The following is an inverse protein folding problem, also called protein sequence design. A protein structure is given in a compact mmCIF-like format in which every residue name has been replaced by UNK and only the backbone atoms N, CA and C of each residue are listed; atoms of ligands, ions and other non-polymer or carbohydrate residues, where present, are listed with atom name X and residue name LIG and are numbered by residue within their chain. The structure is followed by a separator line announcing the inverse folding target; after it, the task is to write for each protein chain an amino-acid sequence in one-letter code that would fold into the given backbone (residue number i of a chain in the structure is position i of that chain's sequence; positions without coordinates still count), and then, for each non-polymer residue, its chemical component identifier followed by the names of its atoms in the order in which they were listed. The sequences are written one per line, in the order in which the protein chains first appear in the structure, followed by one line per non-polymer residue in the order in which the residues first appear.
data_IF_240629116959
#
_entry.id   IF_240629116959
#
_cell.length_a   1.000
_cell.length_b   1.000
_cell.length_c   1.000
_cell.angle_alpha   90.00
_cell.angle_beta   90.00
_cell.angle_gamma   90.00
#
_symmetry.space_group_name_H-M   'P 1'
#
loop_
_entity.id
_entity.type
_entity.pdbx_description
1 polymer ?
#
# COMPACT_ATOMS: atom_id res chain seq x y z
N UNK A 1 21.14 18.96 -9.68
CA UNK A 1 21.97 18.77 -8.09
C UNK A 1 21.61 19.15 -7.01
N UNK A 2 21.28 20.54 -6.60
CA UNK A 2 21.32 20.88 -5.09
C UNK A 2 19.86 21.24 -5.14
N UNK A 3 18.81 21.45 -5.92
CA UNK A 3 17.48 20.91 -6.05
C UNK A 3 16.46 19.96 -5.42
N UNK A 4 17.02 19.09 -6.41
CA UNK A 4 16.31 17.53 -5.94
C UNK A 4 16.35 17.46 -4.55
N UNK A 5 18.18 17.43 -4.13
CA UNK A 5 18.17 16.74 -2.79
C UNK A 5 17.61 17.44 -1.33
N UNK A 6 17.40 19.08 -1.83
CA UNK A 6 16.80 19.64 -1.38
C UNK A 6 15.11 19.09 -1.00
N UNK A 7 14.52 19.21 -2.66
CA UNK A 7 13.04 18.36 -2.09
C UNK A 7 12.92 17.34 -1.29
N UNK A 8 13.84 16.42 -2.09
CA UNK A 8 13.97 14.88 -0.69
C UNK A 8 14.17 14.74 0.37
N UNK A 9 14.95 15.88 0.63
CA UNK A 9 15.64 15.69 2.67
C UNK A 9 14.58 16.88 2.97
N UNK A 10 14.02 17.61 2.49
CA UNK A 10 12.47 18.63 2.89
C UNK A 10 11.46 17.50 2.96
N UNK A 11 10.86 17.05 1.90
CA UNK A 11 10.04 15.98 2.11
C UNK A 11 9.97 14.77 2.93
N UNK A 12 11.23 14.29 3.00
CA UNK A 12 11.47 13.07 4.39
C UNK A 12 11.21 13.82 5.47
N UNK A 13 12.18 14.92 5.54
CA UNK A 13 11.96 15.99 6.96
C UNK A 13 10.66 16.40 7.76
N UNK A 14 9.90 16.80 6.10
CA UNK A 14 8.06 17.08 6.77
C UNK A 14 7.54 15.81 7.21
N UNK A 15 7.80 14.74 6.49
CA UNK A 15 6.82 13.34 7.32
C UNK A 15 7.65 13.15 8.87
N UNK A 16 8.84 13.19 8.84
CA UNK A 16 9.35 13.00 9.99
C UNK A 16 9.06 14.03 11.11
N UNK A 17 9.08 15.09 10.49
CA UNK A 17 8.67 16.19 12.09
C UNK A 17 7.01 15.68 12.08
N UNK A 18 6.14 15.25 11.21
CA UNK A 18 4.79 14.70 11.15
C UNK A 18 4.77 13.54 11.95
N UNK A 19 5.42 12.63 11.88
CA UNK A 19 5.16 11.94 12.52
C UNK A 19 5.60 11.50 14.12
N UNK A 20 6.88 12.37 14.17
CA UNK A 20 7.76 12.71 15.95
C UNK A 20 6.59 13.41 16.48
N UNK A 21 5.97 14.90 15.62
CA UNK A 21 5.21 15.39 16.72
C UNK A 21 3.31 15.39 16.59
N UNK A 22 3.10 15.44 15.42
CA UNK A 22 1.90 15.26 15.31
C UNK A 22 1.13 13.47 15.52
N UNK A 23 1.92 12.54 14.94
CA UNK A 23 1.25 11.66 15.11
C UNK A 23 1.53 10.80 16.54
N UNK A 24 2.68 11.47 17.35
CA UNK A 24 3.04 11.80 18.53
C UNK A 24 2.09 12.33 19.94
N UNK A 25 1.25 13.52 19.12
CA UNK A 25 0.32 14.09 19.68
C UNK A 25 -1.32 13.55 19.74
N UNK A 26 -1.30 12.95 18.69
CA UNK A 26 -2.81 12.20 18.06
C UNK A 26 -2.55 11.24 18.57
N UNK A 27 -1.31 10.23 19.37
CA UNK A 27 -1.27 9.02 19.67
C UNK A 27 -1.52 9.13 21.43
N UNK A 28 -1.12 10.15 22.05
CA UNK A 28 -0.81 10.51 23.48
C UNK A 28 -2.50 11.44 24.19
N UNK A 29 -2.73 12.15 23.16
CA UNK A 29 -3.85 12.69 23.72
C UNK A 29 -5.37 12.53 23.40
N UNK A 30 -5.36 11.87 22.13
CA UNK A 30 -6.50 11.26 20.93
C UNK A 30 -6.71 9.80 21.73
N UNK A 31 -5.82 9.08 21.13
CA UNK A 31 -6.10 7.46 20.55
C UNK A 31 -5.45 7.07 21.95
N UNK A 32 -4.86 7.15 22.84
CA UNK A 32 -4.18 6.91 24.26
C UNK A 32 -4.16 4.80 24.56
N UNK A 33 -3.26 4.85 23.22
CA UNK A 33 -2.94 3.25 23.29
C UNK A 33 -2.72 2.59 24.73
N UNK A 34 -3.19 1.42 24.96
CA UNK A 34 -2.98 1.01 26.51
C UNK A 34 -1.73 -0.61 25.87
N UNK A 35 -1.06 -0.55 26.35
CA UNK A 35 0.06 -2.25 26.35
C UNK A 35 -0.90 -3.12 27.04
N UNK A 36 -1.58 -3.07 27.87
CA UNK A 36 -2.06 -4.21 28.77
C UNK A 36 -3.76 -4.29 28.31
N UNK A 37 -4.04 -3.90 27.12
CA UNK A 37 -5.18 -3.91 26.60
C UNK A 37 -5.07 -5.21 25.69
N UNK A 38 -5.49 -6.42 25.90
CA UNK A 38 -5.64 -7.37 24.98
C UNK A 38 -6.46 -6.90 23.71
N UNK A 39 -5.41 -7.38 22.62
CA UNK A 39 -6.10 -6.78 21.47
C UNK A 39 -6.92 -8.04 20.79
N UNK A 40 -7.79 -7.86 19.64
CA UNK A 40 -8.67 -8.92 19.23
C UNK A 40 -7.56 -10.15 18.50
N UNK A 41 -6.59 -10.27 17.94
CA UNK A 41 -5.46 -10.95 17.24
C UNK A 41 -5.24 -12.04 19.17
N UNK A 42 -5.39 -11.34 19.58
CA UNK A 42 -5.16 -12.21 21.15
C UNK A 42 -5.89 -12.68 21.51
N UNK A 43 -7.60 -12.38 21.96
CA UNK A 43 -8.06 -12.82 22.17
C UNK A 43 -9.31 -13.79 21.89
N UNK A 44 -9.40 -13.15 20.69
CA UNK A 44 -9.93 -13.94 19.42
C UNK A 44 -9.40 -14.70 18.76
N UNK A 45 -8.36 -15.27 18.63
CA UNK A 45 -7.39 -16.05 18.05
C UNK A 45 -7.96 -17.30 17.48
N UNK A 46 -7.85 -17.03 15.86
CA UNK A 46 -8.88 -18.16 15.40
C UNK A 46 -7.93 -18.95 14.43
N UNK A 47 -6.54 -18.41 14.50
CA UNK A 47 -5.26 -19.34 13.34
C UNK A 47 -5.71 -19.06 11.96
N UNK A 48 -7.03 -18.22 11.75
CA UNK A 48 -7.13 -18.25 10.13
C UNK A 48 -6.83 -16.82 9.93
N UNK A 49 -7.54 -15.68 10.81
CA UNK A 49 -7.80 -14.21 10.28
C UNK A 49 -7.37 -13.61 11.22
N UNK A 50 -7.63 -13.95 12.52
CA UNK A 50 -6.99 -13.82 14.06
C UNK A 50 -6.11 -14.17 14.64
N UNK A 51 -4.85 -13.34 14.13
CA UNK A 51 -3.10 -14.05 14.34
C UNK A 51 -2.30 -13.15 14.90
N UNK A 52 -1.82 -13.26 16.11
CA UNK A 52 -1.01 -12.45 16.46
C UNK A 52 0.50 -12.50 15.51
N UNK A 53 0.85 -11.14 15.07
CA UNK A 53 1.55 -10.85 14.18
C UNK A 53 2.81 -10.12 14.89
N UNK A 54 4.30 -10.71 14.08
CA UNK A 54 5.51 -9.86 14.96
C UNK A 54 5.20 -8.42 14.09
N UNK A 55 5.83 -7.44 15.03
CA UNK A 55 5.56 -5.82 14.43
C UNK A 55 5.81 -5.59 12.71
N UNK A 56 7.10 -5.88 12.57
CA UNK A 56 7.68 -5.87 11.21
C UNK A 56 6.80 -6.53 10.11
N UNK A 57 6.74 -8.09 10.86
CA UNK A 57 5.86 -8.54 9.56
C UNK A 57 4.22 -7.94 9.23
N UNK A 58 3.59 -7.53 10.57
CA UNK A 58 2.77 -6.51 10.35
C UNK A 58 2.63 -5.25 9.64
N UNK A 59 3.90 -4.29 9.68
CA UNK A 59 4.02 -3.17 9.30
C UNK A 59 4.56 -3.91 8.12
N UNK A 60 5.13 -4.87 7.47
CA UNK A 60 4.79 -4.99 5.68
C UNK A 60 3.77 -5.56 5.51
N UNK A 61 2.92 -6.03 6.31
CA UNK A 61 1.75 -6.31 5.60
C UNK A 61 0.37 -5.21 5.38
N UNK A 62 0.46 -4.05 5.94
CA UNK A 62 -0.18 -3.06 6.03
C UNK A 62 0.20 -1.61 5.05
N UNK A 63 1.58 -1.94 4.83
CA UNK A 63 2.29 -0.98 4.17
C UNK A 63 1.84 -1.53 2.73
N UNK A 64 2.36 -3.12 2.38
CA UNK A 64 1.96 -3.35 0.93
C UNK A 64 0.78 -3.94 0.43
N UNK A 65 0.17 -3.80 1.78
CA UNK A 65 -1.56 -3.73 1.25
C UNK A 65 -1.88 -2.25 0.86
N UNK A 66 -1.56 -1.15 1.45
CA UNK A 66 -2.14 -0.67 1.13
C UNK A 66 -1.51 0.73 -0.02
N UNK A 67 0.49 0.52 -0.53
CA UNK A 67 1.19 0.96 -0.91
C UNK A 67 0.89 0.00 -2.61
N UNK A 68 -0.41 0.11 -3.13
CA UNK A 68 -0.68 -0.17 -4.68
C UNK A 68 -0.17 0.54 -6.00
N UNK A 69 -0.80 1.01 -6.93
CA UNK A 69 -0.16 1.23 -8.38
C UNK A 69 -0.76 2.94 -8.28
N UNK A 70 -1.92 3.09 -7.21
CA UNK A 70 -2.97 4.04 -6.42
C UNK A 70 -1.17 5.39 -5.96
N UNK A 71 -0.56 5.19 -5.65
CA UNK A 71 0.15 6.65 -4.85
C UNK A 71 1.66 6.52 -6.17
N UNK A 72 1.45 6.00 -7.10
CA UNK A 72 2.40 5.98 -8.13
C UNK A 72 1.39 6.60 -9.71
N UNK A 73 0.58 5.95 -10.15
CA UNK A 73 -0.02 6.51 -11.56
C UNK A 73 -1.33 7.90 -10.73
N UNK A 74 -1.51 8.09 -9.58
CA UNK A 74 -2.56 9.10 -9.42
C UNK A 74 -1.22 10.67 -9.28
N UNK A 75 -0.14 10.51 -8.70
CA UNK A 75 0.68 11.82 -8.59
C UNK A 75 1.00 11.83 -9.86
N UNK A 76 1.65 11.07 -10.94
CA UNK A 76 1.79 11.24 -12.31
C UNK A 76 0.94 12.32 -12.75
N UNK A 77 -0.23 11.72 -12.73
CA UNK A 77 -1.57 12.50 -13.95
C UNK A 77 -1.87 13.99 -13.18
N UNK A 78 -1.49 13.98 -11.41
CA UNK A 78 -2.20 15.24 -10.71
C UNK A 78 -0.67 16.25 -11.25
N UNK A 79 0.16 15.76 -11.52
CA UNK A 79 1.72 16.27 -11.54
C UNK A 79 1.22 16.90 -13.62
N UNK A 80 1.68 15.99 -13.84
CA UNK A 80 1.11 16.30 -15.21
C UNK A 80 -0.13 17.63 -15.95
N UNK A 81 -1.39 17.52 -15.13
CA UNK A 81 -2.08 18.51 -15.64
C UNK A 81 -1.83 19.71 -14.25
N UNK A 82 -1.71 19.75 -13.18
CA UNK A 82 -1.30 20.73 -12.26
C UNK A 82 -0.15 21.46 -11.82
N UNK A 83 1.21 20.68 -12.50
CA UNK A 83 2.44 20.81 -11.63
C UNK A 83 3.10 20.17 -10.57
N UNK A 84 4.33 20.11 -10.66
CA UNK A 84 4.95 19.10 -9.58
C UNK A 84 4.79 19.75 -8.27
N UNK A 85 4.80 21.08 -8.00
CA UNK A 85 5.11 21.65 -6.70
C UNK A 85 3.49 21.55 -5.80
N UNK A 86 2.58 21.74 -6.97
CA UNK A 86 1.44 21.79 -6.24
C UNK A 86 0.82 20.04 -5.62
N UNK A 87 1.28 19.43 -6.41
CA UNK A 87 0.81 17.77 -6.18
C UNK A 87 2.16 17.23 -5.13
N UNK A 88 3.54 17.79 -4.77
CA UNK A 88 4.15 17.49 -3.95
C UNK A 88 3.33 18.02 -2.66
N UNK A 89 2.97 19.63 -2.77
CA UNK A 89 2.50 19.99 -1.42
C UNK A 89 1.17 18.90 -1.07
N UNK A 90 0.33 18.84 -1.58
CA UNK A 90 -0.79 18.10 -1.53
C UNK A 90 -0.47 16.34 -1.08
N UNK A 91 0.32 16.10 -1.50
CA UNK A 91 1.03 14.84 -0.98
C UNK A 91 1.75 14.86 0.76
N UNK A 92 2.34 15.92 0.87
CA UNK A 92 2.93 16.25 2.07
C UNK A 92 1.64 16.02 3.05
N UNK A 93 0.66 17.12 2.78
CA UNK A 93 0.00 17.80 3.80
C UNK A 93 -1.42 16.65 3.88
N UNK A 94 -1.54 15.98 2.91
CA UNK A 94 -3.38 15.12 2.80
C UNK A 94 -2.80 14.10 3.45
N UNK A 95 -1.10 13.38 3.33
CA UNK A 95 -0.56 12.18 3.93
C UNK A 95 -0.52 12.20 5.24
N UNK A 96 -0.07 13.18 6.08
CA UNK A 96 0.52 13.40 7.33
C UNK A 96 -0.72 13.96 8.10
N UNK A 97 -1.91 14.87 7.84
CA UNK A 97 -3.15 15.49 8.68
C UNK A 97 -3.99 14.60 8.16
N UNK A 98 -4.40 13.86 7.02
CA UNK A 98 -5.78 13.61 6.31
C UNK A 98 -5.49 11.72 6.30
N UNK A 99 -4.63 11.30 5.56
CA UNK A 99 -4.54 9.65 5.29
C UNK A 99 -4.25 9.14 6.42
N UNK A 100 -2.97 9.83 6.95
CA UNK A 100 -2.48 8.84 7.97
C UNK A 100 -3.10 8.91 9.52
N UNK A 101 -3.67 9.73 9.54
CA UNK A 101 -4.77 10.47 10.39
C UNK A 101 -5.99 9.26 10.67
N UNK A 102 -6.71 9.08 9.04
CA UNK A 102 -7.51 8.07 9.26
C UNK A 102 -7.03 6.99 9.16
N UNK A 103 -6.23 6.38 8.80
CA UNK A 103 -5.86 4.72 8.81
C UNK A 103 -5.31 4.83 10.35
N UNK A 104 -5.04 5.12 10.84
CA UNK A 104 -4.81 4.93 12.25
C UNK A 104 -5.76 4.84 13.02
N UNK A 105 -6.64 6.02 13.07
CA UNK A 105 -8.10 6.09 14.02
C UNK A 105 -9.05 4.97 13.45
N UNK A 106 -8.76 4.75 12.18
CA UNK A 106 -9.69 3.45 11.61
C UNK A 106 -9.21 2.19 12.02
N UNK A 107 -7.90 1.90 12.71
CA UNK A 107 -6.86 0.99 12.82
C UNK A 107 -7.63 0.62 13.88
N UNK A 108 -7.48 1.89 15.04
CA UNK A 108 -7.69 1.83 16.84
C UNK A 108 -9.03 1.30 17.03
N UNK A 109 -9.96 2.67 16.34
CA UNK A 109 -11.72 2.19 16.41
C UNK A 109 -11.57 0.27 16.07
N UNK A 110 -11.03 -0.08 15.19
CA UNK A 110 -11.17 -1.25 14.76
C UNK A 110 -10.67 -2.56 15.91
N UNK A 111 -9.61 -2.14 16.29
CA UNK A 111 -9.03 -3.19 17.37
C UNK A 111 -9.71 -3.19 18.58
N UNK A 112 -10.10 -1.55 18.97
CA UNK A 112 -11.23 -2.07 20.21
C UNK A 112 -12.92 -2.42 19.92
N UNK A 113 -12.81 -2.57 18.96
CA UNK A 113 -14.64 -2.99 18.74
C UNK A 113 -14.38 -4.44 17.69
N UNK A 114 -13.54 -5.38 18.57
CA UNK A 114 -13.07 -6.89 18.21
C UNK A 114 -12.85 -7.32 16.82
N UNK A 115 -11.96 -6.06 16.25
CA UNK A 115 -11.57 -6.32 14.73
C UNK A 115 -12.57 -5.82 13.57
N UNK A 116 -13.78 -5.59 13.67
CA UNK A 116 -14.93 -5.77 13.01
C UNK A 116 -14.15 -4.77 11.77
N UNK A 117 -15.31 -4.39 11.00
CA UNK A 117 -15.35 -3.47 9.69
C UNK A 117 -15.76 -2.20 10.35
N UNK A 118 -15.43 -1.08 9.11
CA UNK A 118 -16.07 0.22 9.66
C UNK A 118 -17.68 0.43 9.59
N UNK A 119 -17.95 -0.37 8.52
CA UNK A 119 -19.69 -0.80 8.58
C UNK A 119 -20.16 -1.15 9.66
N UNK A 120 -20.14 -2.35 10.29
CA UNK A 120 -20.39 -3.24 11.19
C UNK A 120 -20.30 -1.78 12.76
N UNK A 121 -18.74 -0.98 13.12
CA UNK A 121 -19.00 -0.43 13.46
C UNK A 121 -19.90 0.89 13.45
N UNK A 122 -20.20 1.54 11.89
CA UNK A 122 -21.20 1.95 11.88
C UNK A 122 -22.41 1.98 12.51
N UNK A 123 -22.93 0.64 12.65
CA UNK A 123 -24.16 0.27 12.99
C UNK A 123 -24.59 0.07 14.53
N UNK A 124 -23.30 -0.08 15.40
CA UNK A 124 -23.63 0.25 16.27
C UNK A 124 -23.59 2.22 17.28
N UNK A 125 -22.68 2.99 16.19
CA UNK A 125 -22.77 4.39 16.42
C UNK A 125 -23.85 5.11 15.78
N UNK A 126 -24.67 4.59 14.65
CA UNK A 126 -25.09 5.19 14.15
C UNK A 126 -26.66 4.57 13.65
N UNK A 127 -26.51 3.45 14.21
CA UNK A 127 -27.96 2.33 13.37
C UNK A 127 -27.74 1.46 12.40
N UNK A 128 -28.99 0.54 12.18
CA UNK A 128 -28.71 -0.12 10.98
C UNK A 128 -28.78 0.75 9.28
N UNK A 129 -29.40 1.61 9.39
CA UNK A 129 -29.36 2.46 8.15
C UNK A 129 -28.14 3.15 7.37
N UNK A 130 -27.49 3.19 8.18
CA UNK A 130 -26.22 3.72 8.25
C UNK A 130 -25.37 2.48 7.55
N UNK A 131 -25.18 1.41 8.71
CA UNK A 131 -24.38 0.37 8.03
C UNK A 131 -24.76 -0.17 6.94
N UNK A 132 -26.02 -0.29 6.42
CA UNK A 132 -26.93 -0.25 5.50
C UNK A 132 -25.78 -0.19 4.23
N UNK A 133 -26.13 1.90 3.72
CA UNK A 133 -25.29 2.31 3.29
C UNK A 133 -23.86 2.00 2.99
N UNK A 134 -23.03 1.93 4.31
CA UNK A 134 -21.21 1.86 4.25
C UNK A 134 -21.22 0.35 3.84
N UNK A 135 -22.29 -0.69 3.85
CA UNK A 135 -21.71 -1.57 3.54
C UNK A 135 -22.14 -2.38 1.54
N UNK A 136 -22.79 -1.54 1.64
CA UNK A 136 -23.26 -0.94 -0.17
C UNK A 136 -22.12 -0.76 -0.61
N UNK A 137 -21.76 0.77 -0.22
CA UNK A 137 -20.45 1.20 -0.69
C UNK A 137 -19.62 0.62 -0.65
N UNK A 138 -19.00 0.02 0.53
CA UNK A 138 -17.54 -0.94 0.38
C UNK A 138 -17.80 -1.78 -0.64
N UNK A 139 -19.23 -2.57 -0.58
CA UNK A 139 -19.24 -3.68 -1.81
C UNK A 139 -18.92 -2.83 -3.41
N UNK A 140 -19.33 -2.29 -3.27
CA UNK A 140 -19.44 -1.44 -4.73
C UNK A 140 -17.78 -0.67 -4.70
N UNK A 141 -17.49 0.08 -3.57
CA UNK A 141 -15.86 0.44 -4.12
C UNK A 141 -14.92 -0.83 -4.23
N UNK A 142 -15.09 -1.93 -2.96
CA UNK A 142 -13.86 -3.53 -3.37
C UNK A 142 -14.32 -3.69 -4.72
N UNK A 143 -15.50 -3.87 -5.49
CA UNK A 143 -15.50 -4.94 -6.81
C UNK A 143 -14.72 -3.93 -7.60
N UNK A 144 -14.79 -2.15 -7.40
CA UNK A 144 -14.39 -0.97 -8.66
C UNK A 144 -12.38 -1.55 -8.33
N UNK A 145 -12.25 -1.44 -6.97
CA UNK A 145 -10.52 -1.59 -6.33
C UNK A 145 -10.09 -2.86 -7.03
N UNK A 146 -11.06 -4.06 -7.09
CA UNK A 146 -10.47 -5.08 -7.56
C UNK A 146 -10.35 -5.60 -9.27
N UNK A 147 -11.35 -4.95 -9.72
CA UNK A 147 -11.42 -4.40 -11.67
C UNK A 147 -10.41 -4.01 -12.33
N UNK A 148 -9.75 -2.36 -11.08
CA UNK A 148 -9.04 -1.77 -11.48
C UNK A 148 -7.92 -1.91 -11.27
N UNK A 149 -7.13 -2.60 -10.44
CA UNK A 149 -6.12 -2.96 -9.93
C UNK A 149 -6.04 -4.50 -10.64
N UNK A 150 -6.66 -5.28 -10.88
CA UNK A 150 -6.77 -6.35 -12.31
C UNK A 150 -6.26 -5.99 -13.25
N UNK A 151 -6.68 -5.00 -14.00
CA UNK A 151 -6.64 -4.89 -15.19
C UNK A 151 -5.30 -3.74 -15.70
N UNK A 152 -4.96 -2.71 -14.32
CA UNK A 152 -3.34 -2.06 -14.50
C UNK A 152 -2.49 -3.47 -14.07
N UNK A 153 -2.53 -4.38 -12.85
CA UNK A 153 -1.55 -5.72 -12.84
C UNK A 153 -1.71 -6.67 -14.46
N UNK A 154 -3.12 -6.61 -15.04
CA UNK A 154 -2.51 -7.35 -16.25
C UNK A 154 -2.23 -6.59 -17.17
N UNK A 155 -2.34 -5.61 -17.65
CA UNK A 155 -1.67 -4.67 -18.67
C UNK A 155 0.13 -4.39 -18.56
N UNK A 156 0.64 -4.75 -16.73
CA UNK A 156 1.95 -4.16 -16.78
C UNK A 156 2.72 -5.75 -16.93
N UNK A 157 1.58 -6.82 -16.38
CA UNK A 157 2.70 -8.20 -17.28
C UNK A 157 2.68 -8.51 -18.66
N UNK A 158 1.56 -8.06 -19.35
CA UNK A 158 1.98 -7.93 -21.08
C UNK A 158 3.00 -6.89 -21.04
N UNK A 159 2.95 -5.20 -20.64
CA UNK A 159 3.80 -4.69 -20.89
C UNK A 159 5.19 -5.01 -20.74
N UNK A 160 5.61 -5.66 -19.20
CA UNK A 160 6.84 -6.23 -19.01
C UNK A 160 6.87 -7.69 -18.99
N UNK A 161 6.64 -8.39 -19.53
CA UNK A 161 6.84 -9.63 -19.59
C UNK A 161 7.70 -10.75 -18.90
N UNK A 162 9.30 -9.91 -18.54
CA UNK A 162 9.96 -10.28 -17.69
C UNK A 162 9.21 -10.39 -16.15
N UNK A 163 8.22 -9.52 -15.92
CA UNK A 163 7.95 -10.06 -14.39
C UNK A 163 6.95 -10.57 -14.41
N UNK A 164 6.80 -11.61 -15.38
CA UNK A 164 5.49 -12.77 -15.01
C UNK A 164 6.19 -13.61 -13.84
N UNK A 165 7.07 -14.18 -14.63
CA UNK A 165 7.86 -15.14 -13.81
C UNK A 165 8.15 -14.65 -11.99
N UNK A 166 8.75 -13.74 -11.51
CA UNK A 166 8.63 -13.13 -10.56
C UNK A 166 7.51 -13.30 -9.65
N UNK A 167 5.95 -12.38 -10.33
CA UNK A 167 5.32 -12.44 -9.68
C UNK A 167 4.62 -13.52 -9.04
N UNK A 168 4.65 -14.85 -10.10
CA UNK A 168 4.10 -15.92 -9.72
C UNK A 168 5.06 -16.70 -8.65
N UNK A 169 6.21 -16.36 -8.65
CA UNK A 169 7.41 -17.55 -8.18
C UNK A 169 7.06 -16.82 -6.86
N UNK A 170 7.23 -15.30 -6.48
CA UNK A 170 6.77 -14.89 -5.13
C UNK A 170 5.57 -15.77 -4.16
N UNK A 171 5.02 -16.30 -4.70
CA UNK A 171 3.57 -17.52 -4.29
C UNK A 171 4.10 -18.43 -3.37
N UNK A 172 4.72 -19.17 -4.37
CA UNK A 172 5.05 -20.51 -3.04
C UNK A 172 6.33 -19.49 -2.25
N UNK A 173 7.47 -19.04 -2.56
CA UNK A 173 8.21 -18.35 -1.57
C UNK A 173 7.56 -18.07 -0.31
N UNK A 174 6.33 -17.15 -0.30
CA UNK A 174 5.82 -16.59 0.20
C UNK A 174 5.41 -17.75 1.29
N UNK A 175 4.88 -18.96 1.00
CA UNK A 175 3.58 -19.89 1.62
C UNK A 175 5.07 -20.25 2.39
N UNK A 176 5.88 -20.83 1.71
CA UNK A 176 7.23 -21.34 2.61
C UNK A 176 8.12 -20.28 3.68
N UNK A 177 7.87 -19.33 3.22
CA UNK A 177 8.43 -18.09 4.67
C UNK A 177 6.99 -18.39 5.76
N UNK A 178 5.81 -18.03 5.36
CA UNK A 178 4.72 -18.15 6.53
C UNK A 178 4.66 -19.50 7.32
N UNK A 179 5.37 -20.57 6.66
CA UNK A 179 5.33 -22.21 7.21
C UNK A 179 6.22 -22.09 8.12
N UNK A 180 7.71 -21.60 7.61
CA UNK A 180 8.71 -21.81 8.26
C UNK A 180 8.76 -20.97 9.57
N UNK A 181 8.29 -19.50 9.56
CA UNK A 181 7.63 -18.54 10.80
C UNK A 181 6.57 -19.32 11.72
N UNK A 182 5.59 -19.63 11.42
CA UNK A 182 4.65 -19.68 12.09
C UNK A 182 4.23 -21.33 12.46
N UNK A 183 4.50 -22.23 11.69
CA UNK A 183 4.71 -24.04 11.97
C UNK A 183 6.15 -24.20 12.67
N UNK A 184 7.06 -23.79 11.75
CA UNK A 184 8.69 -24.51 12.11
C UNK A 184 9.35 -23.44 13.65
N UNK A 185 8.62 -22.15 13.37
CA UNK A 185 9.47 -21.56 14.28
C UNK A 185 11.22 -20.68 14.27
N UNK A 186 10.94 -20.79 13.49
CA UNK A 186 12.34 -20.30 12.33
C UNK A 186 12.64 -18.68 12.67
N UNK A 187 13.83 -17.95 12.94
CA UNK A 187 14.25 -17.21 13.22
C UNK A 187 13.50 -15.96 12.31
N UNK A 188 12.78 -14.88 12.33
CA UNK A 188 12.36 -14.11 11.35
C UNK A 188 13.82 -13.75 10.37
N UNK A 189 14.76 -13.30 11.05
CA UNK A 189 15.36 -12.49 10.27
C UNK A 189 16.35 -14.01 9.55
N UNK A 190 16.66 -14.93 9.63
CA UNK A 190 16.94 -15.81 8.74
C UNK A 190 16.36 -16.34 7.74
N UNK A 191 15.23 -16.29 7.72
CA UNK A 191 13.84 -17.10 7.07
C UNK A 191 13.90 -15.80 5.72
N UNK A 192 13.99 -14.59 6.62
CA UNK A 192 13.64 -13.37 5.85
C UNK A 192 14.48 -13.12 4.77
N UNK A 193 16.11 -13.32 5.30
CA UNK A 193 17.09 -13.32 4.33
C UNK A 193 17.06 -14.17 3.41
N UNK A 194 16.68 -15.40 3.71
CA UNK A 194 16.95 -16.51 2.78
C UNK A 194 15.52 -16.15 1.42
N UNK A 195 14.40 -15.64 1.90
CA UNK A 195 13.00 -15.76 1.15
C UNK A 195 13.53 -14.39 0.01
N UNK A 196 13.79 -13.36 0.69
CA UNK A 196 14.43 -12.14 -0.06
C UNK A 196 15.40 -12.24 -1.22
N UNK A 197 16.88 -12.92 -0.81
CA UNK A 197 17.36 -13.55 -2.23
C UNK A 197 16.57 -14.56 -2.35
N UNK A 198 15.75 -15.42 -2.40
CA UNK A 198 15.26 -16.11 -3.67
C UNK A 198 14.23 -15.02 -4.42
N UNK A 199 13.41 -14.56 -4.19
CA UNK A 199 12.75 -13.02 -4.85
C UNK A 199 13.99 -12.63 -5.65
N UNK A 200 15.06 -12.12 -4.82
CA UNK A 200 15.91 -11.18 -6.20
C UNK A 200 16.40 -12.46 -7.02
N UNK A 201 16.49 -13.52 -7.18
CA UNK A 201 16.60 -14.56 -7.90
C UNK A 201 15.70 -14.82 -8.65
N UNK A 202 14.20 -14.76 -8.26
CA UNK A 202 13.66 -15.53 -9.24
C UNK A 202 13.11 -13.66 -9.95
N UNK A 203 13.24 -12.55 -9.94
CA UNK A 203 13.31 -11.64 -10.68
C UNK A 203 14.59 -11.51 -11.77
N UNK A 204 15.48 -12.23 -11.40
CA UNK A 204 16.93 -11.84 -12.52
C UNK A 204 16.61 -13.51 -13.42
N UNK A 205 15.64 -14.22 -12.94
CA UNK A 205 15.43 -15.37 -13.52
C UNK A 205 14.41 -14.81 -14.53
N UNK A 206 13.77 -13.85 -14.19
CA UNK A 206 12.30 -13.58 -14.88
C UNK A 206 13.20 -12.41 -16.14
N UNK A 207 13.84 -11.94 -15.80
CA UNK A 207 14.71 -11.06 -17.20
C UNK A 207 15.45 -11.81 -17.42
N UNK A 208 16.03 -12.80 -17.79
CA UNK A 208 16.70 -13.71 -18.58
C UNK A 208 16.11 -14.59 -19.07
N UNK A 209 14.60 -14.97 -18.72
CA UNK A 209 13.60 -15.55 -19.81
C UNK A 209 12.26 -15.25 -19.23
N UNK A 210 12.09 -14.02 -20.51
CA UNK A 210 10.62 -13.33 -20.36
C UNK A 210 9.50 -14.34 -20.97
N UNK A 211 8.24 -13.78 -20.24
CA UNK A 211 7.19 -15.16 -20.72
C UNK A 211 5.99 -14.10 -21.55
N UNK A 212 6.18 -13.78 -23.06
CA UNK A 212 5.02 -12.98 -23.62
C UNK A 212 4.20 -13.69 -24.05
N UNK A 213 2.78 -13.08 -23.66
CA UNK A 213 2.19 -14.04 -24.04
C UNK A 213 1.81 -13.71 -26.16
N UNK A 214 1.06 -14.56 -26.68
CA UNK A 214 0.91 -13.70 -28.29
C UNK A 214 0.02 -13.01 -28.64
N UNK A 215 0.09 -12.46 -29.47
CA UNK A 215 -0.99 -11.01 -29.93
C UNK A 215 -2.02 -11.63 -29.64
N UNK A 216 -2.00 -12.99 -30.85
CA UNK A 216 -3.46 -13.87 -31.38
C UNK A 216 -4.68 -14.05 -29.57
N UNK A 217 -3.50 -14.39 -28.63
CA UNK A 217 -4.57 -14.47 -27.68
C UNK A 217 -3.66 -16.11 -27.22
N UNK A 218 -4.51 -16.78 -25.79
CA UNK A 218 -4.53 -17.54 -25.71
C UNK A 218 -5.67 -18.40 -24.98
N UNK A 219 -5.99 -19.69 -25.55
CA UNK A 219 -7.18 -20.29 -25.30
C UNK A 219 -8.00 -19.73 -25.60
N UNK A 220 -8.14 -18.81 -26.95
CA UNK A 220 -9.34 -17.89 -26.88
C UNK A 220 -9.78 -16.10 -26.60
N UNK A 221 -8.73 -15.97 -25.53
CA UNK A 221 -8.18 -14.52 -24.60
C UNK A 221 -7.71 -13.85 -25.52
N UNK A 222 -8.24 -12.67 -25.21
CA UNK A 222 -7.22 -11.46 -25.47
C UNK A 222 -5.87 -11.47 -24.30
N UNK A 223 -4.65 -11.24 -24.36
CA UNK A 223 -3.72 -11.15 -23.43
C UNK A 223 -4.41 -10.33 -21.99
N UNK A 224 -4.91 -9.56 -22.26
CA UNK A 224 -5.41 -8.66 -21.32
C UNK A 224 -6.32 -9.61 -20.50
N UNK A 225 -7.49 -9.96 -20.77
CA UNK A 225 -8.37 -10.70 -20.37
C UNK A 225 -7.44 -12.37 -19.64
N UNK A 226 -7.00 -12.94 -20.33
CA UNK A 226 -6.14 -14.03 -19.90
C UNK A 226 -5.46 -13.75 -18.69
N UNK A 227 -4.78 -12.76 -18.48
CA UNK A 227 -4.04 -12.53 -17.25
C UNK A 227 -4.92 -11.50 -16.58
N UNK A 228 -6.17 -11.25 -17.08
CA UNK A 228 -7.36 -10.48 -15.65
C UNK A 228 -8.01 -11.96 -14.94
N UNK A 229 -8.40 -12.61 -15.60
CA UNK A 229 -8.91 -13.94 -15.34
C UNK A 229 -7.75 -14.79 -14.25
N UNK A 230 -6.64 -14.83 -14.99
CA UNK A 230 -5.43 -15.37 -14.00
C UNK A 230 -5.65 -14.92 -12.77
N UNK A 231 -5.46 -13.69 -12.34
CA UNK A 231 -5.51 -12.61 -11.40
C UNK A 231 -6.40 -12.72 -10.61
N UNK A 232 -7.47 -12.69 -10.96
CA UNK A 232 -8.82 -13.13 -10.55
C UNK A 232 -9.22 -14.25 -9.53
N UNK A 233 -9.10 -15.36 -10.75
CA UNK A 233 -8.95 -16.36 -10.06
C UNK A 233 -7.28 -16.63 -8.87
N UNK A 234 -6.49 -16.39 -9.05
CA UNK A 234 -5.72 -15.91 -8.05
C UNK A 234 -6.27 -15.48 -6.83
N UNK A 235 -6.21 -14.02 -7.01
CA UNK A 235 -7.28 -13.23 -5.74
C UNK A 235 -8.05 -14.07 -5.04
N UNK A 236 -9.36 -14.69 -5.88
CA UNK A 236 -9.85 -15.82 -5.31
C UNK A 236 -9.41 -16.86 -4.21
N UNK A 237 -8.84 -17.34 -4.60
CA UNK A 237 -7.65 -18.43 -3.50
C UNK A 237 -7.37 -17.94 -2.48
N UNK A 238 -6.63 -16.96 -2.76
CA UNK A 238 -5.85 -15.86 -1.64
C UNK A 238 -6.31 -15.56 -0.93
N UNK A 239 -8.30 -15.07 -0.58
CA UNK A 239 -9.14 -14.72 0.16
C UNK A 239 -9.40 -15.80 0.60
N UNK A 240 -9.28 -16.83 0.64
CA UNK A 240 -9.92 -17.99 1.14
C UNK A 240 -8.43 -18.05 2.44
N UNK A 241 -7.51 -18.18 1.96
CA UNK A 241 -6.63 -19.30 2.43
C UNK A 241 -6.25 -18.35 4.05
N UNK A 242 -5.92 -19.09 5.35
CA UNK A 242 -5.57 -18.30 6.06
C UNK A 242 -4.43 -17.36 6.35
N UNK A 243 -4.60 -15.95 6.79
CA UNK A 243 -3.63 -14.77 6.52
C UNK A 243 -2.28 -15.28 6.51
N UNK A 244 -2.08 -16.27 7.21
CA UNK A 244 0.01 -16.20 7.68
C UNK A 244 0.22 -17.14 6.68
N UNK A 245 -0.61 -17.65 5.78
CA UNK A 245 -0.17 -18.91 5.00
C UNK A 245 0.32 -18.06 3.38
N UNK A 246 -0.53 -16.87 3.02
CA UNK A 246 -0.07 -16.47 1.70
C UNK A 246 0.26 -15.37 1.93
N UNK A 247 -1.42 -14.85 1.96
CA UNK A 247 -1.37 -12.90 2.04
C UNK A 247 -0.07 -12.31 3.02
N UNK A 248 -0.32 -12.46 4.17
CA UNK A 248 0.82 -11.70 4.87
C UNK A 248 2.48 -12.02 4.89
N UNK A 249 2.32 -13.02 4.56
CA UNK A 249 4.05 -13.64 4.58
C UNK A 249 4.98 -12.63 2.88
N UNK A 250 3.60 -13.18 1.58
CA UNK A 250 3.61 -12.57 0.73
C UNK A 250 3.31 -10.95 0.69
N UNK A 251 2.99 -10.13 1.53
CA UNK A 251 3.11 -8.76 1.46
C UNK A 251 4.52 -8.13 2.27
N UNK A 252 4.61 -9.16 3.09
CA UNK A 252 5.52 -8.95 3.85
C UNK A 252 7.12 -8.57 2.86
N UNK A 253 6.93 -9.75 2.17
CA UNK A 253 8.12 -10.00 0.95
C UNK A 253 7.93 -8.81 0.34
N UNK A 254 7.14 -8.56 -0.11
CA UNK A 254 6.63 -7.51 -1.54
C UNK A 254 7.20 -6.16 -0.62
N UNK A 255 6.91 -6.05 0.46
CA UNK A 255 7.98 -4.96 1.20
C UNK A 255 9.15 -4.24 1.28
N UNK A 256 10.10 -5.65 0.98
CA UNK A 256 11.20 -5.53 0.90
C UNK A 256 11.62 -5.17 -0.81
N UNK A 257 10.88 -5.29 -1.53
CA UNK A 257 10.87 -5.10 -2.71
C UNK A 257 10.75 -3.64 -3.11
N UNK A 258 9.60 -3.04 -2.22
CA UNK A 258 8.92 -1.64 -2.53
C UNK A 258 9.90 -0.47 -1.65
N UNK A 259 10.49 -1.08 -0.61
CA UNK A 259 11.73 -0.53 0.23
C UNK A 259 13.15 -0.35 -0.87
N UNK A 260 13.43 -1.92 -1.55
CA UNK A 260 14.33 -1.47 -2.43
C UNK A 260 14.20 -0.67 -3.55
N UNK A 261 12.79 -0.61 -4.35
CA UNK A 261 13.11 -0.06 -5.54
C UNK A 261 12.89 1.51 -5.17
N UNK A 262 12.06 1.98 -3.88
CA UNK A 262 12.42 3.07 -3.31
C UNK A 262 13.70 3.90 -2.70
N UNK A 263 14.34 3.14 -2.27
CA UNK A 263 15.49 3.60 -2.11
C UNK A 263 16.55 3.73 -3.23
N UNK A 264 16.29 2.58 -4.19
CA UNK A 264 16.84 2.82 -5.22
C UNK A 264 17.02 4.08 -6.54
N UNK A 265 15.44 4.31 -6.30
CA UNK A 265 14.92 4.97 -6.66
C UNK A 265 15.42 6.93 -6.06
N UNK A 266 15.80 6.76 -4.80
CA UNK A 266 16.24 7.76 -3.97
C UNK A 266 17.70 8.46 -4.66
N UNK A 267 18.22 7.32 -4.37
CA UNK A 267 19.87 7.19 -4.68
C UNK A 267 20.14 7.76 -6.09
N UNK A 268 19.50 6.93 -7.12
CA UNK A 268 19.10 7.81 -8.54
C UNK A 268 19.18 9.41 -8.39
N UNK A 269 17.60 9.62 -7.84
CA UNK A 269 17.52 10.97 -7.69
C UNK A 269 18.64 11.82 -7.46
N UNK A 270 18.96 11.51 -6.19
CA UNK A 270 20.41 12.43 -5.72
C UNK A 270 21.32 12.09 -6.58
N UNK A 271 21.81 11.08 -7.32
CA UNK A 271 22.80 10.76 -8.30
C UNK A 271 23.03 11.57 -9.72
N UNK A 272 21.86 11.30 -10.28
CA UNK A 272 21.73 11.97 -11.29
C UNK A 272 21.03 13.23 -11.31
N UNK A 273 20.39 13.54 -10.54
CA UNK A 273 19.39 14.61 -10.01
C UNK A 273 19.34 15.52 -11.71
N UNK A 274 17.93 15.17 -12.02
CA UNK A 274 17.47 15.75 -12.72
C UNK A 274 16.82 16.65 -12.88
N UNK A 275 16.78 17.66 -14.21
CA UNK A 275 16.08 18.97 -14.32
C UNK A 275 14.59 18.81 -13.88
N UNK A 276 13.72 19.75 -13.37
CA UNK A 276 12.55 19.78 -13.13
C UNK A 276 12.19 20.62 -14.34
N UNK A 277 11.71 19.80 -15.48
CA UNK A 277 10.97 20.05 -17.01
C UNK A 277 9.30 20.34 -16.93
N UNK A 278 8.47 19.46 -15.95
CA UNK A 278 7.72 20.26 -15.44
C UNK A 278 7.83 21.54 -14.86
N UNK A 279 6.90 22.26 -15.25
CA UNK A 279 6.32 23.48 -14.07
C UNK A 279 6.27 23.21 -13.03
N UNK A 280 6.37 24.33 -11.73
CA UNK A 280 5.87 23.75 -10.74
C UNK A 280 3.94 24.22 -10.55
N UNK A 281 3.58 24.67 -11.79
CA UNK A 281 2.20 25.07 -11.31
C UNK A 281 1.50 25.28 -12.64
N UNK A 282 0.94 24.73 -13.53
CA UNK A 282 0.58 24.83 -14.65
C UNK A 282 -1.11 25.61 -14.85
N UNK A 283 -1.42 25.42 -13.04
CA UNK A 283 -3.00 26.68 -13.16
C UNK A 283 -3.95 25.79 -12.57
N UNK A 284 -5.09 27.01 -12.17
CA UNK A 284 -6.30 26.33 -11.14
C UNK A 284 -7.22 25.39 -12.09
N UNK A 285 -7.13 25.16 -13.25
CA UNK A 285 -8.05 24.86 -14.37
C UNK A 285 -7.16 23.77 -15.32
N UNK A 286 -7.43 22.57 -15.55
CA UNK A 286 -6.86 21.60 -16.70
C UNK A 286 -8.13 21.58 -17.62
N UNK A 287 -7.92 21.67 -18.52
CA UNK A 287 -9.50 21.16 -20.02
C UNK A 287 -9.58 19.85 -19.77
N UNK A 288 -8.92 18.48 -19.00
CA UNK A 288 -8.93 17.33 -19.18
C UNK A 288 -9.66 16.99 -17.70
N UNK A 289 -9.10 17.13 -16.62
CA UNK A 289 -9.02 17.07 -15.35
C UNK A 289 -10.08 17.83 -14.78
N UNK A 290 -10.02 19.36 -14.87
CA UNK A 290 -10.96 20.09 -14.70
C UNK A 290 -10.32 21.19 -13.44
N UNK A 291 -10.76 21.64 -12.55
CA UNK A 291 -10.22 22.61 -11.70
C UNK A 291 -9.54 22.04 -10.38
N UNK A 292 -8.16 22.21 -9.99
CA UNK A 292 -7.26 21.71 -9.13
C UNK A 292 -7.71 21.06 -8.24
N UNK A 293 -9.16 21.96 -7.29
CA UNK A 293 -9.73 21.76 -6.41
C UNK A 293 -11.13 21.18 -6.93
N UNK A 294 -11.62 20.43 -6.60
CA UNK A 294 -11.45 19.19 -5.54
C UNK A 294 -10.31 18.07 -6.39
N UNK A 295 -10.08 18.19 -7.40
CA UNK A 295 -9.68 16.76 -8.19
C UNK A 295 -8.46 16.43 -7.39
N UNK A 296 -7.53 17.13 -7.04
CA UNK A 296 -6.15 16.46 -6.14
C UNK A 296 -7.13 15.58 -5.34
N UNK A 297 -7.85 15.20 -4.45
CA UNK A 297 -8.64 14.73 -3.55
C UNK A 297 -8.78 12.95 -4.67
N UNK A 298 -9.28 13.55 -5.81
CA UNK A 298 -9.82 11.81 -6.60
C UNK A 298 -8.22 11.65 -7.25
N UNK A 299 -7.23 12.69 -7.70
CA UNK A 299 -6.32 12.43 -8.44
C UNK A 299 -5.15 11.54 -7.17
N UNK A 300 -5.00 12.07 -6.92
CA UNK A 300 -4.14 11.94 -5.27
C UNK A 300 -5.07 11.39 -4.25
N UNK A 301 -5.80 10.40 -4.47
CA UNK A 301 -6.55 9.79 -3.44
C UNK A 301 -5.31 8.85 -2.70
N UNK A 302 -4.80 7.98 -3.40
CA UNK A 302 -3.81 7.38 -2.65
C UNK A 302 -2.42 7.91 -1.99
N UNK A 303 -1.81 7.66 -1.50
CA UNK A 303 -0.43 8.30 -1.33
C UNK A 303 -0.76 9.77 -0.63
N UNK A 304 -2.32 10.31 -0.27
CA UNK A 304 -2.17 11.42 0.41
C UNK A 304 -3.75 11.39 1.31
N UNK A 305 -5.09 10.85 0.55
CA UNK A 305 -6.10 10.82 1.99
C UNK A 305 -6.61 9.28 1.84
N UNK A 306 -6.63 8.65 0.92
CA UNK A 306 -7.09 6.98 0.68
C UNK A 306 -8.28 6.50 1.63
N UNK A 307 -9.46 6.39 1.33
CA UNK A 307 -10.32 5.84 2.18
C UNK A 307 -10.21 4.09 2.04
N UNK A 308 -9.07 3.24 0.69
CA UNK A 308 -8.63 1.81 0.90
C UNK A 308 -8.83 1.34 2.23
N UNK A 309 -7.02 2.04 2.52
CA UNK A 309 -6.00 1.94 3.71
C UNK A 309 -7.77 1.28 5.08
N UNK A 310 -8.48 2.56 5.28
CA UNK A 310 -9.44 2.28 6.36
C UNK A 310 -9.73 0.62 6.88
N UNK A 311 -9.69 -0.04 5.27
CA UNK A 311 -10.60 -1.35 4.70
C UNK A 311 -8.96 -2.19 5.08
N UNK A 312 -7.61 -2.28 5.05
CA UNK A 312 -6.64 -2.65 5.26
C UNK A 312 -7.02 -2.84 6.53
N UNK A 313 -6.50 -1.06 7.28
CA UNK A 313 -6.17 -1.44 8.37
C UNK A 313 -7.79 -1.91 9.76
N UNK A 314 -8.90 -1.86 9.84
CA UNK A 314 -9.82 -1.92 9.82
C UNK A 314 -10.51 -3.65 10.15
N UNK A 315 -10.03 -4.16 8.51
CA UNK A 315 -10.31 -5.52 7.91
C UNK A 315 -9.30 -6.88 7.92
N UNK A 316 -7.83 -6.29 8.40
CA UNK A 316 -6.91 -7.28 8.29
C UNK A 316 -6.11 -6.88 8.91
N UNK A 317 -5.55 -5.63 9.15
CA UNK A 317 -4.32 -5.51 10.37
C UNK A 317 -4.72 -5.34 11.61
N UNK A 318 -5.96 -4.66 12.00
CA UNK A 318 -6.90 -4.80 13.54
C UNK A 318 -6.54 -6.21 13.85
N UNK A 319 -6.99 -7.14 13.54
CA UNK A 319 -6.81 -8.52 13.29
C UNK A 319 -5.42 -9.09 13.83
N UNK A 320 -4.60 -8.71 13.36
CA UNK A 320 -3.14 -9.09 13.50
C UNK A 320 -2.39 -8.30 14.87
N UNK A 321 -2.74 -7.26 15.14
CA UNK A 321 -2.53 -6.49 16.08
C UNK A 321 -1.95 -7.05 17.41
N UNK A 322 -0.64 -7.07 17.98
CA UNK A 322 -0.58 -7.41 19.08
C UNK A 322 -0.54 -6.81 20.33
N UNK A 323 0.04 -5.39 20.14
CA UNK A 323 -0.56 -4.24 21.37
C UNK A 323 -0.88 -2.99 20.75
N UNK A 324 -1.64 -2.49 20.96
CA UNK A 324 -2.07 -1.56 20.84
C UNK A 324 -1.25 -0.06 20.37
N UNK A 325 0.04 -0.20 21.50
CA UNK A 325 1.11 0.77 21.16
C UNK A 325 2.23 0.45 19.65
N UNK A 326 1.43 -0.42 19.06
CA UNK A 326 2.63 -0.98 17.81
C UNK A 326 1.50 0.01 16.75
N UNK A 327 0.73 0.30 16.93
CA UNK A 327 -0.24 0.52 15.85
C UNK A 327 -0.26 1.86 15.43
N UNK A 328 0.18 2.83 15.49
CA UNK A 328 1.08 4.06 15.50
C UNK A 328 2.24 3.80 14.17
N UNK A 329 3.26 2.81 14.84
CA UNK A 329 4.37 2.46 13.81
C UNK A 329 3.62 1.85 12.36
N UNK A 330 2.41 1.02 12.76
CA UNK A 330 2.25 0.43 11.40
C UNK A 330 1.26 1.03 10.60
N UNK A 331 0.16 1.96 11.36
CA UNK A 331 -0.92 2.52 10.37
C UNK A 331 0.10 3.58 9.44
N UNK A 332 0.25 4.37 10.69
CA UNK A 332 0.03 5.80 10.41
C UNK A 332 1.48 5.85 9.94
N UNK A 333 3.22 5.34 10.38
CA UNK A 333 3.88 5.17 9.46
C UNK A 333 4.04 4.15 8.61
N UNK A 334 3.27 3.84 8.06
CA UNK A 334 3.05 2.58 6.84
C UNK A 334 2.54 3.97 5.92
N UNK A 335 1.27 4.44 5.83
CA UNK A 335 0.77 5.29 5.48
C UNK A 335 1.85 6.66 5.09
N UNK A 336 2.77 7.40 5.60
CA UNK A 336 4.07 8.39 5.03
C UNK A 336 4.80 7.55 4.40
N UNK A 337 4.98 6.20 4.95
CA UNK A 337 6.13 5.31 3.50
C UNK A 337 5.57 5.40 2.31
N UNK A 338 3.95 5.13 2.27
CA UNK A 338 3.07 5.49 0.96
C UNK A 338 3.16 7.03 0.42
N UNK A 339 3.29 7.71 1.22
CA UNK A 339 3.44 8.78 0.94
C UNK A 339 5.12 9.58 0.33
N UNK A 340 6.32 9.06 1.25
CA UNK A 340 7.63 8.96 0.36
C UNK A 340 7.56 8.32 -0.68
N UNK A 341 6.32 6.91 -1.00
CA UNK A 341 6.65 6.38 -2.68
C UNK A 341 6.00 7.71 -3.55
N UNK A 342 5.20 8.34 -3.39
CA UNK A 342 4.30 9.17 -4.22
C UNK A 342 5.34 10.49 -4.29
N UNK A 343 5.85 11.16 -3.72
CA UNK A 343 6.96 11.89 -3.61
C UNK A 343 8.27 11.28 -4.49
N UNK A 344 8.76 10.36 -4.45
CA UNK A 344 9.95 9.31 -4.61
C UNK A 344 9.53 9.88 -6.84
N UNK A 345 7.56 8.90 -6.79
CA UNK A 345 7.80 9.14 -8.12
C UNK A 345 7.66 10.42 -8.99
N UNK A 346 6.76 11.40 -7.98
CA UNK A 346 6.83 12.76 -8.57
C UNK A 346 7.85 13.34 -8.95
N UNK A 347 8.97 13.54 -8.01
CA UNK A 347 10.16 13.83 -8.19
C UNK A 347 11.01 13.30 -9.50
N UNK A 348 10.81 11.83 -9.77
CA UNK A 348 11.69 10.68 -10.71
C UNK A 348 10.67 11.46 -12.42
N UNK A 349 9.82 11.35 -12.11
CA UNK A 349 8.81 12.01 -13.40
C UNK A 349 8.89 13.31 -13.60
N UNK A 350 8.91 14.22 -12.68
CA UNK A 350 9.10 15.34 -13.22
C UNK A 350 10.12 15.91 -13.96
N UNK A 351 11.44 15.42 -14.14
CA UNK A 351 12.54 15.34 -14.82
C UNK A 351 12.11 15.03 -16.14
N UNK A 352 11.35 13.80 -16.60
CA UNK A 352 11.20 13.04 -18.11
C UNK A 352 10.17 13.80 -18.49
N UNK A 353 9.35 14.33 -17.88
CA UNK A 353 7.76 15.50 -18.86
C UNK A 353 7.96 17.08 -18.51
#
# INVERSE_FOLDING_TARGET
MLTIAILVFACLFFYYVGYRFYAERLDRKLIQPDANRETPAIKQNDGVDYVPSKPLVLFGHNFASIAGAGPVIGPIIAMHHFGWAITLVWIMLGSVFIGAVHDYLTLMVSVRNRGSSIADIAEITMGYRAKAVFAIFLILAMLLVIAVFGVVAAKTLIAQPEMVFPTFAIIPVSMVLGWCIYKKNFSLKMVSTVAVLAVILNIYIGFKMPLPLPEEGVMGFSPLLFWFVMLMAYAGVASILPVQTLLQPRDYLSTFILFGSMSLGIIALLWVAPGLNTPAWRGAMSDVQGPVWPMLFVLVACGAVSGFHSLVAGGTTSKQLTNETQGKAIAYGGMLTEGVVAVVTVLMVAGGL
#
